data_IF_303372338821
#
_entry.id   IF_303372338821
#
_cell.length_a   1.000
_cell.length_b   1.000
_cell.length_c   1.000
_cell.angle_alpha   90.00
_cell.angle_beta   90.00
_cell.angle_gamma   90.00
#
_symmetry.space_group_name_H-M   'P 1'
#
loop_
_entity.id
_entity.type
_entity.pdbx_description
1 polymer ?
#
# COMPACT_ATOMS: atom_id res chain seq x y z
N UNK A 1 18.34 -0.51 9.23
CA UNK A 1 17.74 -0.72 8.00
C UNK A 1 17.27 -2.35 8.28
N UNK A 2 15.16 -1.97 7.83
CA UNK A 2 14.35 -2.88 8.09
C UNK A 2 14.79 -4.05 7.24
N UNK A 3 14.81 -4.98 7.68
CA UNK A 3 14.49 -6.39 6.43
C UNK A 3 13.49 -6.23 5.33
N UNK A 4 12.49 -5.42 6.07
CA UNK A 4 11.70 -4.86 4.20
C UNK A 4 11.92 -3.63 3.38
N UNK A 5 12.60 -2.63 4.07
CA UNK A 5 13.72 -1.69 3.35
C UNK A 5 14.83 -2.26 2.58
N UNK A 6 15.48 -3.29 2.80
CA UNK A 6 16.76 -3.82 2.47
C UNK A 6 16.17 -4.94 1.42
N UNK A 7 14.80 -4.91 1.27
CA UNK A 7 14.65 -5.86 0.28
C UNK A 7 13.70 -5.54 -1.04
N UNK A 8 13.18 -3.97 -0.29
CA UNK A 8 12.60 -3.06 -1.34
C UNK A 8 14.14 -2.50 -2.31
N UNK A 9 15.12 -2.37 -1.48
CA UNK A 9 16.34 -1.82 -2.49
C UNK A 9 17.08 -2.96 -2.83
N UNK A 10 16.93 -4.39 -2.69
CA UNK A 10 17.05 -5.20 -3.42
C UNK A 10 16.39 -5.65 -4.65
N UNK A 11 14.98 -5.55 -4.87
CA UNK A 11 13.69 -5.42 -5.70
C UNK A 11 14.00 -3.92 -6.64
N UNK A 12 14.16 -3.04 -6.36
CA UNK A 12 14.13 -2.01 -7.32
C UNK A 12 16.10 -1.89 -8.18
N UNK A 13 16.67 -2.67 -7.57
CA UNK A 13 18.00 -2.94 -8.23
C UNK A 13 18.22 -4.27 -9.20
N UNK A 14 17.27 -4.95 -8.58
CA UNK A 14 17.05 -5.85 -9.87
C UNK A 14 15.92 -5.66 -10.76
N UNK A 15 15.02 -4.66 -10.68
CA UNK A 15 14.46 -4.11 -12.22
C UNK A 15 14.92 -2.96 -12.98
N UNK A 16 16.13 -2.46 -12.31
CA UNK A 16 16.88 -2.02 -12.60
C UNK A 16 17.96 -2.43 -13.55
N UNK A 17 18.46 -3.50 -12.92
CA UNK A 17 19.22 -4.53 -14.07
C UNK A 17 18.68 -5.12 -15.12
N UNK A 18 16.88 -5.12 -14.81
CA UNK A 18 16.69 -6.43 -16.10
C UNK A 18 15.89 -4.93 -16.79
N UNK A 19 15.52 -3.75 -16.66
CA UNK A 19 15.16 -3.27 -17.57
C UNK A 19 16.57 -2.43 -18.75
N UNK A 20 17.54 -2.51 -17.54
CA UNK A 20 18.86 -2.11 -18.48
C UNK A 20 19.43 -3.13 -18.86
N UNK A 21 19.07 -4.42 -19.27
CA UNK A 21 19.22 -5.31 -20.21
C UNK A 21 18.02 -5.59 -21.19
N UNK A 22 16.65 -5.04 -21.06
CA UNK A 22 15.62 -5.73 -21.66
C UNK A 22 16.11 -4.46 -23.23
N UNK A 23 16.65 -3.06 -22.62
CA UNK A 23 17.10 -2.19 -23.85
C UNK A 23 18.46 -2.55 -24.75
N UNK A 24 19.12 -3.69 -24.20
CA UNK A 24 20.10 -3.99 -24.90
C UNK A 24 19.66 -4.64 -26.31
N UNK A 25 19.73 -4.56 -28.05
CA UNK A 25 19.06 -4.65 -28.85
C UNK A 25 19.78 -6.34 -29.06
N UNK A 26 20.53 -6.99 -28.87
CA UNK A 26 21.36 -8.08 -28.37
C UNK A 26 20.19 -9.21 -28.37
N UNK A 27 19.37 -9.29 -27.26
CA UNK A 27 18.80 -10.39 -26.70
C UNK A 27 17.88 -10.92 -27.45
N UNK A 28 17.08 -12.49 -27.68
CA UNK A 28 16.77 -12.70 -28.46
C UNK A 28 15.25 -12.61 -28.11
N UNK A 29 14.37 -12.79 -29.26
CA UNK A 29 12.82 -12.60 -28.70
C UNK A 29 12.33 -13.26 -26.97
N UNK A 30 12.71 -15.05 -27.11
CA UNK A 30 12.52 -15.49 -25.94
C UNK A 30 13.32 -15.14 -24.85
N UNK A 31 14.49 -14.35 -24.62
CA UNK A 31 14.80 -13.76 -23.91
C UNK A 31 14.21 -12.40 -22.97
N UNK A 32 14.06 -11.46 -23.73
CA UNK A 32 12.97 -10.27 -24.00
C UNK A 32 11.83 -10.58 -23.30
N UNK A 33 10.78 -11.90 -23.53
CA UNK A 33 10.24 -12.25 -23.03
C UNK A 33 9.99 -12.96 -21.54
N UNK A 34 11.27 -13.69 -21.64
CA UNK A 34 11.35 -14.08 -19.75
C UNK A 34 11.75 -13.17 -19.09
N UNK A 35 12.48 -12.00 -19.56
CA UNK A 35 13.11 -10.67 -18.73
C UNK A 35 11.94 -9.93 -18.61
N UNK A 36 11.03 -9.96 -19.52
CA UNK A 36 9.58 -8.75 -19.05
C UNK A 36 8.36 -10.13 -17.86
N UNK A 37 8.39 -11.01 -17.86
CA UNK A 37 7.68 -11.65 -16.89
C UNK A 37 8.87 -11.73 -15.79
N UNK A 38 9.75 -11.85 -15.49
CA UNK A 38 10.38 -11.50 -14.23
C UNK A 38 10.19 -9.97 -13.76
N UNK A 39 10.55 -8.76 -14.86
CA UNK A 39 10.04 -7.29 -14.20
C UNK A 39 8.87 -7.63 -13.68
N UNK A 40 7.94 -8.00 -14.13
CA UNK A 40 6.11 -8.26 -14.04
C UNK A 40 6.32 -9.04 -12.48
N UNK A 41 6.87 -9.92 -12.02
CA UNK A 41 6.81 -10.57 -10.92
C UNK A 41 7.65 -9.28 -9.94
N UNK A 42 8.52 -9.22 -10.65
CA UNK A 42 9.53 -8.23 -9.38
C UNK A 42 8.79 -6.77 -9.05
N UNK A 43 8.24 -6.13 -9.75
CA UNK A 43 7.36 -4.74 -9.94
C UNK A 43 5.89 -5.41 -8.76
N UNK A 44 5.38 -6.68 -8.89
CA UNK A 44 4.39 -6.94 -8.04
C UNK A 44 4.39 -7.14 -6.58
N UNK A 45 5.66 -7.93 -6.69
CA UNK A 45 6.54 -7.86 -5.38
C UNK A 45 7.47 -6.55 -4.11
N UNK A 46 7.44 -5.79 -5.42
CA UNK A 46 8.10 -4.09 -4.81
C UNK A 46 6.79 -3.36 -4.44
N UNK A 47 5.57 -3.53 -5.01
CA UNK A 47 4.25 -3.18 -4.97
C UNK A 47 3.97 -3.76 -3.58
N UNK A 48 3.96 -5.16 -3.09
CA UNK A 48 3.45 -5.44 -1.88
C UNK A 48 4.24 -5.08 -0.73
N UNK A 49 5.28 -4.77 -1.15
CA UNK A 49 6.68 -4.28 0.04
C UNK A 49 6.51 -3.46 0.25
N UNK A 50 6.23 -2.04 -0.62
CA UNK A 50 5.41 -0.78 -0.08
C UNK A 50 4.42 -0.67 0.70
N UNK A 51 3.07 -1.39 0.08
CA UNK A 51 1.86 -1.39 0.59
C UNK A 51 2.38 -2.07 2.08
N UNK A 52 3.26 -2.89 2.49
CA UNK A 52 2.95 -3.08 3.61
C UNK A 52 4.27 -1.94 4.55
N UNK A 53 5.32 -1.42 4.02
CA UNK A 53 5.71 -0.24 4.79
C UNK A 53 4.87 0.73 5.15
N UNK A 54 4.27 1.12 3.85
CA UNK A 54 3.07 2.12 3.84
C UNK A 54 2.06 1.78 5.32
N UNK A 55 2.09 0.69 6.00
CA UNK A 55 0.46 0.32 6.67
C UNK A 55 1.47 0.08 7.50
N UNK A 56 2.85 0.06 8.09
CA UNK A 56 4.06 -0.06 8.97
C UNK A 56 3.95 1.64 9.75
N UNK A 57 4.45 2.21 8.62
CA UNK A 57 4.47 3.96 8.78
C UNK A 57 3.13 4.60 9.59
N UNK A 58 1.96 3.98 8.39
CA UNK A 58 0.81 4.31 9.10
C UNK A 58 0.29 4.13 10.95
N UNK A 59 0.72 2.90 11.07
CA UNK A 59 0.00 1.91 12.00
C UNK A 59 0.93 3.22 13.00
N UNK A 60 2.57 3.25 12.99
CA UNK A 60 2.92 3.73 13.59
C UNK A 60 2.78 5.32 14.03
N UNK A 61 2.61 5.91 13.09
CA UNK A 61 1.81 7.87 13.18
C UNK A 61 0.79 7.47 14.35
N UNK A 62 -0.12 6.86 13.95
CA UNK A 62 -1.55 6.18 14.51
C UNK A 62 -0.90 6.13 16.26
N UNK A 63 -0.20 4.93 16.44
CA UNK A 63 -0.14 4.68 17.82
C UNK A 63 0.85 6.12 18.32
N UNK A 64 2.03 6.82 18.03
CA UNK A 64 2.25 8.09 18.14
C UNK A 64 1.10 9.30 18.55
N UNK A 65 0.44 9.27 17.63
CA UNK A 65 -1.06 10.30 17.91
C UNK A 65 -1.21 9.75 19.26
N UNK A 66 -1.94 8.58 19.79
CA UNK A 66 -2.28 8.13 20.40
C UNK A 66 -1.54 7.87 21.95
N UNK A 67 -0.02 7.61 21.94
CA UNK A 67 0.59 8.43 23.01
C UNK A 67 0.75 9.47 23.52
N UNK A 68 0.94 10.42 22.73
CA UNK A 68 0.68 11.77 23.21
C UNK A 68 -0.45 12.49 23.42
N UNK A 69 -1.22 12.02 23.17
CA UNK A 69 -3.11 12.35 23.78
C UNK A 69 -2.97 11.45 25.23
N UNK A 70 -2.44 10.46 26.13
CA UNK A 70 -2.76 10.53 27.05
C UNK A 70 -3.91 9.85 27.29
N UNK A 71 -5.54 10.22 26.49
CA UNK A 71 -6.59 10.31 26.70
C UNK A 71 -7.21 9.26 25.70
N UNK A 72 -7.33 7.85 26.20
CA UNK A 72 -8.12 6.81 25.90
C UNK A 72 -9.66 7.69 25.08
N UNK A 73 -9.22 7.92 23.70
CA UNK A 73 -10.66 8.22 22.66
C UNK A 73 -11.57 7.30 22.67
N UNK A 74 -12.41 7.86 23.15
CA UNK A 74 -13.87 6.93 23.59
C UNK A 74 -14.30 6.39 21.87
N UNK A 75 -14.53 5.24 22.61
CA UNK A 75 -15.25 4.27 21.16
C UNK A 75 -16.25 5.03 20.31
N UNK A 76 -16.08 5.11 19.11
CA UNK A 76 -17.10 6.04 18.08
C UNK A 76 -18.38 5.62 18.19
N UNK A 77 -19.26 6.02 18.55
CA UNK A 77 -20.92 5.46 19.19
C UNK A 77 -21.38 6.10 17.55
N UNK A 78 -21.73 5.19 16.82
CA UNK A 78 -22.25 5.45 15.62
C UNK A 78 -23.66 5.38 16.03
N UNK A 79 -24.24 5.67 16.58
CA UNK A 79 -25.48 6.18 17.11
C UNK A 79 -26.07 7.31 16.76
N UNK A 80 -25.39 8.06 16.22
CA UNK A 80 -26.66 9.67 15.24
C UNK A 80 -26.44 9.58 14.21
N UNK A 81 -26.29 8.56 13.41
CA UNK A 81 -26.93 8.72 11.99
C UNK A 81 -28.48 7.85 11.42
N UNK A 82 -28.92 7.41 12.58
CA UNK A 82 -30.40 7.35 12.31
C UNK A 82 -31.58 7.52 12.75
N UNK A 83 -31.62 9.02 13.38
CA UNK A 83 -32.80 10.04 13.53
C UNK A 83 -33.16 11.12 12.25
N UNK A 84 -32.40 11.33 11.29
CA UNK A 84 -33.32 12.17 10.21
C UNK A 84 -33.38 11.38 9.27
N UNK A 85 -33.59 10.03 9.03
CA UNK A 85 -34.54 9.51 8.25
C UNK A 85 -36.17 9.60 8.58
N UNK A 86 -36.61 9.51 9.85
CA UNK A 86 -37.94 8.89 10.48
C UNK A 86 -38.72 10.41 10.78
N UNK A 87 -38.49 11.56 10.56
CA UNK A 87 -39.38 12.79 10.18
C UNK A 87 -39.40 13.25 9.05
N UNK A 88 -39.72 12.60 8.00
CA UNK A 88 -40.45 12.96 6.61
C UNK A 88 -41.34 12.25 6.18
N UNK A 89 -42.28 11.67 7.28
CA UNK A 89 -43.23 10.72 6.91
C UNK A 89 -44.40 10.82 7.76
N UNK A 90 -44.26 11.95 8.35
CA UNK A 90 -45.56 12.77 9.34
C UNK A 90 -45.90 13.94 9.14
N UNK A 91 -46.76 13.90 7.95
CA UNK A 91 -47.48 15.51 7.55
C UNK A 91 -48.48 15.09 6.97
N UNK A 92 -49.80 15.11 7.47
CA UNK A 92 -50.92 14.74 6.77
C UNK A 92 -51.68 16.88 6.74
N UNK A 93 -51.66 17.55 5.61
CA UNK A 93 -52.14 18.95 5.13
C UNK A 93 -52.46 18.12 3.98
#
# INVERSE_FOLDING_TARGET
MDDLERKIELLKKSLAATWSSLAKSSSSADDKSQMRAQAKRCSEELRRCLLIAEAKHTREHVKALSDQDGRVLPKPNFRFLSNRAATEAADPG
#
